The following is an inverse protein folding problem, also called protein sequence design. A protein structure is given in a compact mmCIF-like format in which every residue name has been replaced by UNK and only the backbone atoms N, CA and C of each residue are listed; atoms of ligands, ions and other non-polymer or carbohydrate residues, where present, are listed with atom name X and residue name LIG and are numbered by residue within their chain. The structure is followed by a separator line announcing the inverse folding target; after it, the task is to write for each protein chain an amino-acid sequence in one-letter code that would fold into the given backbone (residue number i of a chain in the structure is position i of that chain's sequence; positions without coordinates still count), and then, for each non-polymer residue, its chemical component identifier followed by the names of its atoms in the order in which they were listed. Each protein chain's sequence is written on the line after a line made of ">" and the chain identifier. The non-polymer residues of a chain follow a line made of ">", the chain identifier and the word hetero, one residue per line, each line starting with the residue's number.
data_IF_914401543875
#
_entry.id   IF_914401543875
#
_cell.length_a   1.000
_cell.length_b   1.000
_cell.length_c   1.000
_cell.angle_alpha   90.00
_cell.angle_beta   90.00
_cell.angle_gamma   90.00
#
_symmetry.space_group_name_H-M   'P 1'
#
loop_
_entity.id
_entity.type
_entity.pdbx_description
1 polymer ?
#
# COMPACT_ATOMS: atom_id res chain seq x y z
N UNK A 1 -12.67 -26.12 4.10
CA UNK A 1 -12.38 -26.84 2.76
C UNK A 1 -12.60 -25.64 1.93
N UNK A 2 -11.58 -25.20 0.88
CA UNK A 2 -12.05 -24.66 -0.60
C UNK A 2 -12.59 -25.46 -1.63
N UNK A 3 -13.93 -25.52 -1.61
CA UNK A 3 -14.97 -26.39 -2.24
C UNK A 3 -16.45 -26.65 -2.14
N UNK A 4 -17.38 -26.27 -2.81
CA UNK A 4 -18.90 -26.10 -2.66
C UNK A 4 -19.22 -27.68 -2.57
N UNK A 5 -18.36 -28.37 -2.33
CA UNK A 5 -18.26 -30.03 -1.63
C UNK A 5 -18.74 -30.71 -0.60
N UNK A 6 -19.35 -30.65 -0.24
CA UNK A 6 -20.31 -31.00 1.30
C UNK A 6 -20.59 -32.15 1.42
N UNK A 7 -20.09 -32.55 2.45
CA UNK A 7 -20.70 -34.37 2.03
C UNK A 7 -22.27 -34.73 2.75
N UNK A 8 -23.09 -33.73 2.16
CA UNK A 8 -24.89 -33.66 2.40
C UNK A 8 -24.78 -33.70 0.84
N UNK A 9 -26.25 -34.54 0.89
CA UNK A 9 -27.06 -35.20 -0.07
C UNK A 9 -27.96 -34.15 -1.06
N UNK A 10 -27.42 -32.97 -0.90
CA UNK A 10 -27.82 -31.28 -1.27
C UNK A 10 -27.06 -31.37 -2.50
N UNK A 11 -27.21 -31.52 -3.16
CA UNK A 11 -26.14 -31.25 -4.69
C UNK A 11 -26.95 -30.17 -4.81
N UNK A 12 -26.14 -28.73 -5.01
CA UNK A 12 -26.41 -27.79 -5.34
C UNK A 12 -27.06 -27.54 -6.91
N UNK A 13 -28.09 -26.95 -6.49
CA UNK A 13 -28.87 -26.76 -8.11
C UNK A 13 -28.28 -25.52 -8.46
N UNK A 14 -27.25 -25.36 -10.02
CA UNK A 14 -26.41 -24.04 -10.42
C UNK A 14 -28.16 -24.31 -11.03
N UNK A 15 -28.90 -22.80 -11.05
CA UNK A 15 -29.78 -22.12 -12.03
C UNK A 15 -28.56 -21.07 -12.66
N UNK A 16 -29.11 -20.87 -13.55
CA UNK A 16 -27.85 -19.85 -14.88
C UNK A 16 -29.54 -18.57 -15.10
N UNK A 17 -28.93 -17.75 -13.89
CA UNK A 17 -29.63 -16.79 -13.86
C UNK A 17 -29.30 -15.29 -15.39
N UNK A 18 -30.08 -14.97 -16.03
CA UNK A 18 -29.54 -13.68 -16.70
C UNK A 18 -30.26 -12.48 -15.96
N UNK A 19 -29.36 -11.91 -15.22
CA UNK A 19 -30.11 -10.28 -14.22
C UNK A 19 -28.66 -9.73 -14.91
N UNK A 20 -29.38 -8.00 -15.67
CA UNK A 20 -28.77 -6.90 -16.33
C UNK A 20 -28.71 -6.32 -14.66
N UNK A 21 -27.36 -6.50 -14.36
CA UNK A 21 -27.45 -5.51 -13.23
C UNK A 21 -25.94 -4.45 -13.42
N UNK A 22 -26.47 -3.43 -12.93
CA UNK A 22 -26.15 -2.13 -13.37
C UNK A 22 -24.28 -2.17 -12.43
N UNK A 23 -22.95 -2.90 -13.42
CA UNK A 23 -21.90 -3.30 -12.78
C UNK A 23 -21.10 -1.75 -12.01
N UNK A 24 -21.04 -1.68 -10.71
CA UNK A 24 -20.30 -1.15 -10.24
C UNK A 24 -18.82 -1.26 -10.61
N UNK A 25 -18.59 -0.14 -11.36
CA UNK A 25 -17.26 0.15 -11.81
C UNK A 25 -16.11 -0.57 -10.96
N UNK A 26 -15.77 -1.49 -10.21
CA UNK A 26 -15.03 -1.63 -9.88
C UNK A 26 -13.45 -0.94 -9.98
N UNK A 27 -12.49 0.15 -9.45
CA UNK A 27 -11.58 0.86 -9.20
C UNK A 27 -10.53 -0.32 -10.08
N UNK A 28 -10.41 0.36 -11.35
CA UNK A 28 -9.47 -0.91 -11.73
C UNK A 28 -7.82 -0.96 -10.25
N UNK A 29 -7.65 -2.31 -9.80
CA UNK A 29 -6.63 -2.05 -8.93
C UNK A 29 -5.03 -2.00 -9.94
N UNK A 30 -4.91 -0.76 -9.59
CA UNK A 30 -3.34 -0.82 -10.44
C UNK A 30 -2.88 -1.71 -9.75
N UNK A 31 -1.46 -1.92 -10.96
CA UNK A 31 -0.58 -2.79 -10.68
C UNK A 31 0.68 -2.46 -9.98
N UNK A 32 0.71 -3.37 -9.15
CA UNK A 32 1.86 -2.95 -8.10
C UNK A 32 3.42 -3.20 -9.17
N UNK A 33 4.68 -2.45 -9.27
CA UNK A 33 5.76 -2.79 -9.29
C UNK A 33 6.50 -3.37 -8.33
N UNK A 34 7.51 -4.37 -8.74
CA UNK A 34 8.33 -4.77 -8.40
C UNK A 34 9.52 -4.10 -7.89
N UNK A 35 9.18 -3.23 -6.63
CA UNK A 35 10.17 -1.83 -6.18
C UNK A 35 11.80 -2.91 -5.14
N UNK A 36 10.83 -3.75 -4.94
CA UNK A 36 12.31 -4.71 -4.28
C UNK A 36 13.75 -5.18 -5.05
N UNK A 37 13.15 -5.56 -6.84
CA UNK A 37 13.87 -6.08 -7.55
C UNK A 37 14.25 -4.76 -7.93
N UNK A 38 14.03 -4.01 -8.10
CA UNK A 38 14.50 -2.63 -8.69
C UNK A 38 15.88 -2.06 -7.73
N UNK A 39 15.47 -2.07 -6.66
CA UNK A 39 16.48 -1.61 -5.65
C UNK A 39 17.28 -2.52 -5.69
N UNK A 40 17.31 -4.16 -5.53
CA UNK A 40 18.64 -5.26 -5.55
C UNK A 40 19.09 -5.52 -6.74
N UNK A 41 18.64 -5.12 -8.03
CA UNK A 41 19.50 -5.45 -9.34
C UNK A 41 20.00 -4.32 -10.01
N UNK A 42 21.42 -4.08 -9.99
CA UNK A 42 22.21 -2.94 -10.66
C UNK A 42 21.81 -2.86 -11.93
N UNK A 43 21.51 -4.08 -12.97
CA UNK A 43 21.72 -3.83 -14.73
C UNK A 43 19.78 -3.11 -14.55
N UNK A 44 19.03 -3.70 -14.25
CA UNK A 44 17.46 -3.71 -14.19
C UNK A 44 17.60 -1.81 -13.86
N UNK A 45 17.99 -1.35 -12.53
CA UNK A 45 18.01 0.21 -12.54
C UNK A 45 18.60 0.64 -13.36
N UNK A 46 19.90 0.50 -13.93
CA UNK A 46 20.58 1.29 -14.85
C UNK A 46 19.73 1.08 -16.36
N UNK A 47 18.96 0.29 -16.54
CA UNK A 47 18.12 -0.05 -17.71
C UNK A 47 16.77 1.16 -17.79
N UNK A 48 16.14 1.26 -16.14
CA UNK A 48 15.08 2.18 -16.04
C UNK A 48 15.76 3.51 -16.09
N UNK A 49 17.08 3.54 -15.19
CA UNK A 49 17.10 5.24 -15.66
C UNK A 49 17.52 5.82 -16.84
N UNK A 50 18.12 4.53 -17.61
CA UNK A 50 18.68 5.10 -19.59
C UNK A 50 17.25 5.59 -20.14
N UNK A 51 16.03 4.77 -19.67
CA UNK A 51 15.20 5.15 -20.22
C UNK A 51 14.27 6.02 -19.76
N UNK A 52 14.02 6.51 -18.57
CA UNK A 52 13.61 7.80 -18.00
C UNK A 52 14.52 8.75 -18.91
N UNK A 53 15.70 9.11 -18.92
CA UNK A 53 16.51 9.62 -19.12
C UNK A 53 16.40 10.29 -20.54
N UNK A 54 16.42 9.13 -21.52
CA UNK A 54 16.09 9.20 -22.66
C UNK A 54 14.56 9.89 -23.09
N UNK A 55 13.66 9.19 -22.55
CA UNK A 55 12.09 9.89 -22.51
C UNK A 55 11.91 11.50 -22.23
N UNK A 56 12.63 11.94 -20.89
CA UNK A 56 12.56 13.11 -20.09
C UNK A 56 13.40 14.01 -21.54
N UNK A 57 14.44 13.62 -21.97
CA UNK A 57 15.42 14.67 -22.38
C UNK A 57 15.14 14.83 -24.35
N UNK A 58 14.08 13.86 -24.35
CA UNK A 58 13.62 13.90 -25.72
C UNK A 58 12.60 15.29 -25.63
N UNK A 59 11.74 15.16 -25.02
CA UNK A 59 10.64 16.13 -24.42
C UNK A 59 10.68 17.25 -23.50
N UNK A 60 12.14 17.46 -22.48
CA UNK A 60 12.25 18.72 -22.24
C UNK A 60 12.28 19.81 -22.57
N UNK A 61 12.05 20.11 -23.73
CA UNK A 61 12.14 21.53 -24.42
C UNK A 61 11.18 22.49 -23.79
N UNK A 62 10.06 22.22 -23.21
CA UNK A 62 9.07 23.53 -22.51
C UNK A 62 9.90 24.11 -21.64
N UNK A 63 9.70 25.44 -21.30
CA UNK A 63 10.13 26.18 -20.31
C UNK A 63 8.83 26.15 -19.17
N UNK A 64 7.84 25.78 -19.04
CA UNK A 64 6.95 25.41 -18.35
C UNK A 64 7.07 24.70 -16.71
N UNK A 65 6.91 25.43 -15.71
CA UNK A 65 7.23 24.15 -14.86
C UNK A 65 6.07 22.91 -14.94
N UNK A 66 4.60 23.21 -15.15
CA UNK A 66 3.58 22.32 -15.23
C UNK A 66 3.81 21.25 -15.98
N UNK A 67 4.45 21.52 -17.71
CA UNK A 67 4.60 20.70 -18.71
C UNK A 67 5.59 19.73 -18.70
N UNK A 68 7.42 20.53 -17.52
CA UNK A 68 8.03 20.26 -17.01
C UNK A 68 7.78 18.78 -15.85
N UNK A 69 7.40 19.37 -14.85
CA UNK A 69 6.74 18.15 -14.02
C UNK A 69 5.70 16.74 -15.14
N UNK A 70 4.89 17.23 -15.55
CA UNK A 70 4.26 16.02 -16.38
C UNK A 70 4.96 15.26 -17.29
N UNK A 71 6.06 15.90 -17.70
CA UNK A 71 7.20 15.13 -18.72
C UNK A 71 8.11 13.98 -17.96
N UNK A 72 8.50 14.54 -16.91
CA UNK A 72 8.63 14.25 -15.67
C UNK A 72 8.34 13.06 -15.48
N UNK A 73 7.27 12.95 -15.14
CA UNK A 73 5.91 11.96 -14.14
C UNK A 73 5.97 11.11 -15.17
N UNK A 74 5.52 11.35 -16.78
CA UNK A 74 5.03 10.22 -17.87
C UNK A 74 6.20 9.89 -17.92
N UNK A 75 7.53 10.10 -17.95
CA UNK A 75 8.53 9.14 -18.38
C UNK A 75 8.99 7.97 -17.47
N UNK A 76 9.16 8.75 -16.47
CA UNK A 76 8.84 7.73 -15.28
C UNK A 76 7.83 6.71 -15.21
N UNK A 77 6.64 6.74 -15.56
CA UNK A 77 5.56 6.14 -15.42
C UNK A 77 5.92 4.94 -16.65
N UNK A 78 5.73 5.32 -17.78
CA UNK A 78 6.58 4.54 -19.06
C UNK A 78 7.65 3.97 -18.70
N UNK A 79 8.74 4.28 -18.36
CA UNK A 79 9.32 3.31 -18.48
C UNK A 79 9.39 2.54 -17.18
N UNK A 80 8.96 2.62 -16.30
CA UNK A 80 8.46 1.62 -14.54
C UNK A 80 7.78 0.65 -15.65
N UNK A 81 6.53 1.28 -16.28
CA UNK A 81 5.45 -0.12 -17.07
C UNK A 81 6.25 -0.86 -18.07
N UNK A 82 7.68 -0.99 -18.23
CA UNK A 82 8.20 -1.35 -19.61
C UNK A 82 9.44 -2.35 -19.21
N UNK A 83 10.21 -1.44 -18.47
CA UNK A 83 11.57 -2.08 -17.42
C UNK A 83 10.58 -3.33 -16.08
N UNK A 84 10.03 -2.37 -15.26
CA UNK A 84 10.24 -3.24 -14.12
C UNK A 84 9.08 -3.88 -13.93
N UNK A 85 9.52 -5.23 -13.84
CA UNK A 85 8.28 -6.43 -13.46
C UNK A 85 7.39 -6.19 -12.64
N UNK A 86 5.99 -6.40 -12.77
CA UNK A 86 4.88 -6.45 -11.84
C UNK A 86 5.25 -7.40 -10.97
N UNK A 87 4.49 -6.95 -9.70
CA UNK A 87 4.59 -8.23 -8.14
C UNK A 87 3.66 -9.27 -8.84
N UNK A 88 4.55 -10.01 -8.50
CA UNK A 88 3.72 -11.36 -8.39
C UNK A 88 2.28 -11.42 -7.91
N UNK A 89 1.15 -11.99 -8.38
CA UNK A 89 -0.43 -12.10 -7.21
C UNK A 89 0.41 -12.48 -6.11
N UNK A 90 -0.35 -12.20 -4.82
CA UNK A 90 -0.05 -13.21 -3.95
C UNK A 90 -0.48 -14.80 -4.05
N UNK A 91 0.31 -15.97 -4.15
CA UNK A 91 -0.41 -17.20 -4.00
C UNK A 91 -1.31 -17.29 -2.88
N UNK A 92 -2.49 -17.84 -3.55
CA UNK A 92 -3.63 -18.26 -2.69
C UNK A 92 -2.90 -19.59 -1.99
N UNK A 93 -2.58 -19.97 -0.64
CA UNK A 93 -2.85 -20.90 0.15
C UNK A 93 -1.31 -21.79 -0.69
N UNK A 94 -0.20 -20.89 -0.02
CA UNK A 94 1.20 -21.66 -0.91
C UNK A 94 1.41 -23.14 -0.44
N UNK A 95 1.17 -23.80 0.76
CA UNK A 95 0.63 -25.17 1.35
C UNK A 95 0.16 -26.36 0.28
N UNK A 96 -0.43 -25.65 -0.72
CA UNK A 96 -1.59 -26.17 -1.52
C UNK A 96 -0.77 -27.30 -2.00
N UNK A 97 -0.46 -28.57 -2.39
CA UNK A 97 0.34 -29.38 -3.53
C UNK A 97 -0.60 -30.05 -4.40
N UNK A 98 0.21 -30.55 -5.68
CA UNK A 98 -0.48 -30.70 -6.77
C UNK A 98 -1.29 -32.10 -6.63
N UNK A 99 -0.49 -32.76 -5.74
CA UNK A 99 -1.10 -34.39 -4.96
C UNK A 99 -2.17 -33.90 -4.16
N UNK A 100 -2.39 -33.20 -3.36
CA UNK A 100 -3.69 -32.45 -2.98
C UNK A 100 -5.03 -32.40 -4.05
N UNK A 101 -4.45 -31.71 -4.91
CA UNK A 101 -5.68 -31.08 -5.80
C UNK A 101 -5.85 -32.10 -6.60
N UNK A 102 -5.04 -32.87 -7.17
CA UNK A 102 -6.14 -35.02 -7.45
C UNK A 102 -6.59 -35.43 -6.71
N UNK A 103 -6.07 -35.28 -5.91
CA UNK A 103 -6.95 -36.09 -4.64
C UNK A 103 -8.10 -35.35 -4.57
N UNK A 104 -8.37 -34.37 -4.44
CA UNK A 104 -9.62 -33.83 -4.54
C UNK A 104 -10.49 -33.56 -5.75
N UNK A 105 -9.66 -34.11 -7.18
CA UNK A 105 -10.42 -34.33 -8.28
C UNK A 105 -11.13 -35.86 -7.76
N UNK A 106 -10.17 -36.98 -7.54
CA UNK A 106 -10.71 -38.24 -7.10
C UNK A 106 -12.11 -38.16 -6.58
N UNK A 107 -11.79 -37.53 -5.40
CA UNK A 107 -13.06 -37.36 -4.08
C UNK A 107 -14.70 -36.63 -5.56
N UNK A 108 -13.97 -35.74 -5.92
CA UNK A 108 -15.33 -35.32 -6.56
C UNK A 108 -15.92 -36.49 -7.58
N UNK A 109 -15.28 -37.46 -8.34
CA UNK A 109 -15.51 -38.15 -8.98
C UNK A 109 -16.01 -39.76 -7.89
N UNK A 110 -15.83 -39.71 -7.17
CA UNK A 110 -16.11 -40.71 -6.18
C UNK A 110 -17.76 -40.80 -5.17
N UNK A 111 -18.45 -39.38 -5.51
CA UNK A 111 -19.18 -39.30 -4.82
C UNK A 111 -20.34 -40.11 -5.02
N UNK A 112 -20.59 -41.20 -5.85
CA UNK A 112 -21.40 -42.55 -5.97
C UNK A 112 -20.93 -43.26 -4.69
N UNK A 113 -20.40 -43.33 -4.35
CA UNK A 113 -19.75 -44.25 -3.37
C UNK A 113 -19.25 -43.23 -2.02
N UNK A 114 -20.73 -43.56 -1.18
CA UNK A 114 -20.15 -43.01 0.21
C UNK A 114 -18.94 -43.36 1.28
N UNK A 115 -18.24 -45.41 0.85
CA UNK A 115 -17.48 -45.31 1.93
C UNK A 115 -15.83 -45.10 1.06
N UNK A 116 -15.91 -45.04 -0.07
CA UNK A 116 -14.51 -44.46 -0.46
C UNK A 116 -14.55 -42.75 -0.58
N UNK A 117 -15.63 -42.36 -0.80
CA UNK A 117 -15.72 -40.71 -0.92
C UNK A 117 -15.17 -40.28 0.96
N UNK A 118 -15.79 -41.33 1.74
CA UNK A 118 -15.37 -40.48 3.53
C UNK A 118 -13.46 -40.88 3.50
N UNK A 119 -13.45 -41.88 2.93
CA UNK A 119 -11.92 -42.07 2.35
C UNK A 119 -10.81 -41.60 2.17
N UNK A 120 -11.32 -41.01 0.95
CA UNK A 120 -10.28 -40.41 -0.13
C UNK A 120 -10.54 -38.48 0.93
N UNK A 121 -11.76 -38.64 1.07
CA UNK A 121 -12.20 -37.30 2.31
C UNK A 121 -10.86 -37.21 3.65
N UNK A 122 -11.11 -37.88 4.26
CA UNK A 122 -9.96 -38.46 5.32
C UNK A 122 -8.56 -38.42 5.13
N UNK A 123 -7.96 -38.86 3.76
CA UNK A 123 -6.77 -38.28 3.45
C UNK A 123 -6.30 -37.23 2.76
N UNK A 124 -7.69 -36.58 2.36
CA UNK A 124 -7.47 -35.17 2.10
C UNK A 124 -6.84 -34.38 3.07
N UNK A 125 -7.48 -34.56 4.05
CA UNK A 125 -7.98 -33.51 5.15
C UNK A 125 -6.14 -33.87 5.91
N UNK A 126 -5.13 -35.01 6.06
CA UNK A 126 -4.24 -35.32 6.23
C UNK A 126 -3.48 -34.99 5.58
N UNK A 127 -3.33 -34.79 4.40
CA UNK A 127 -2.28 -34.36 3.19
C UNK A 127 -2.32 -33.00 3.52
N UNK A 128 -3.79 -32.26 3.73
CA UNK A 128 -3.91 -30.49 3.70
C UNK A 128 -3.01 -30.49 5.33
N UNK A 129 -3.39 -31.29 6.53
CA UNK A 129 -2.76 -31.05 7.49
C UNK A 129 -1.18 -31.23 7.37
N UNK A 130 -0.63 -31.88 6.79
CA UNK A 130 0.88 -32.64 6.65
C UNK A 130 1.56 -31.29 6.00
N UNK A 131 0.52 -30.64 5.17
CA UNK A 131 1.62 -30.05 3.77
C UNK A 131 1.41 -28.69 4.78
N UNK A 132 0.51 -27.97 5.20
CA UNK A 132 0.34 -27.04 5.79
C UNK A 132 1.09 -27.09 7.59
N UNK A 133 1.55 -28.18 7.89
CA UNK A 133 2.39 -27.96 9.09
C UNK A 133 3.71 -28.07 8.49
N UNK A 134 4.12 -29.14 7.65
CA UNK A 134 5.47 -28.66 6.91
C UNK A 134 5.76 -27.17 6.18
N UNK A 135 4.97 -26.93 5.71
CA UNK A 135 5.04 -25.09 5.48
C UNK A 135 5.16 -24.56 6.09
N UNK A 136 4.51 -24.24 7.80
CA UNK A 136 4.25 -23.38 8.95
C UNK A 136 5.84 -23.72 9.67
N UNK A 137 6.08 -25.06 9.60
CA UNK A 137 7.61 -25.28 10.35
C UNK A 137 8.86 -24.93 9.58
N UNK A 138 8.64 -24.94 8.05
CA UNK A 138 9.64 -24.40 6.78
C UNK A 138 9.61 -22.78 7.16
N UNK A 139 8.46 -21.95 7.15
CA UNK A 139 8.87 -20.85 7.47
C UNK A 139 9.31 -20.19 8.54
N UNK A 140 8.80 -21.02 9.99
CA UNK A 140 9.28 -20.15 10.87
C UNK A 140 10.53 -21.03 11.52
N UNK A 141 11.63 -21.76 10.44
CA UNK A 141 12.73 -22.05 10.20
C UNK A 141 13.00 -21.11 9.74
N UNK A 142 12.93 -20.66 8.51
CA UNK A 142 13.52 -19.23 8.05
C UNK A 142 13.27 -18.22 8.26
N UNK A 143 12.66 -17.87 9.84
CA UNK A 143 12.00 -16.39 10.07
C UNK A 143 13.33 -16.40 11.51
N UNK A 144 13.48 -17.96 11.93
CA UNK A 144 14.50 -18.00 12.74
C UNK A 144 15.98 -17.85 12.31
N UNK A 145 16.30 -18.19 11.32
CA UNK A 145 17.43 -17.66 10.28
C UNK A 145 17.30 -16.73 10.40
N UNK A 146 16.54 -15.76 9.87
CA UNK A 146 16.86 -14.11 9.77
C UNK A 146 16.66 -12.96 11.00
N UNK A 147 16.78 -13.71 11.95
CA UNK A 147 16.29 -13.39 13.26
C UNK A 147 17.62 -11.98 13.59
N UNK A 148 18.58 -12.47 13.37
CA UNK A 148 19.93 -11.62 13.35
C UNK A 148 20.03 -10.75 12.15
N UNK A 149 19.18 -10.18 11.12
CA UNK A 149 19.37 -9.69 9.87
C UNK A 149 18.44 -8.46 9.66
N UNK A 150 16.63 -9.05 9.65
CA UNK A 150 16.27 -8.46 9.16
C UNK A 150 14.74 -8.32 9.94
N UNK A 151 14.63 -7.30 10.76
CA UNK A 151 13.54 -7.06 11.86
C UNK A 151 12.03 -7.43 11.33
N UNK A 152 12.40 -6.51 10.21
CA UNK A 152 10.79 -6.26 9.48
C UNK A 152 10.22 -7.14 8.29
N UNK A 153 11.46 -7.85 8.02
CA UNK A 153 10.76 -9.29 7.03
C UNK A 153 10.57 -10.46 8.12
N UNK A 154 10.94 -10.47 9.55
CA UNK A 154 10.35 -11.25 10.73
C UNK A 154 8.88 -10.96 10.75
N UNK A 155 8.83 -9.87 11.04
CA UNK A 155 7.12 -9.17 11.09
C UNK A 155 6.36 -9.79 10.30
N UNK A 156 6.42 -9.17 9.08
CA UNK A 156 6.41 -9.74 8.16
C UNK A 156 5.43 -11.29 7.54
N UNK A 157 6.33 -12.05 8.01
CA UNK A 157 6.72 -13.33 7.89
C UNK A 157 5.33 -13.55 8.93
N UNK A 158 5.53 -13.52 10.59
CA UNK A 158 4.62 -13.83 11.34
C UNK A 158 3.47 -13.30 11.10
N UNK A 159 2.95 -12.04 10.55
CA UNK A 159 1.48 -11.91 9.68
C UNK A 159 0.98 -13.02 8.90
N UNK A 160 2.21 -12.88 7.37
CA UNK A 160 1.84 -13.70 6.88
C UNK A 160 1.39 -15.24 7.10
N UNK A 161 1.77 -15.71 8.50
CA UNK A 161 1.23 -16.88 8.96
C UNK A 161 0.28 -16.86 9.62
N UNK A 162 0.01 -16.11 10.63
CA UNK A 162 -0.79 -15.99 11.80
C UNK A 162 -2.00 -15.36 10.97
N UNK A 163 -2.12 -14.92 9.75
CA UNK A 163 -3.10 -15.16 9.44
C UNK A 163 -4.62 -13.81 10.27
N UNK A 164 -4.13 -13.22 10.61
CA UNK A 164 -4.60 -12.28 11.27
C UNK A 164 -5.29 -11.17 10.13
N UNK A 165 -6.50 -12.26 10.60
CA UNK A 165 -8.18 -11.75 9.82
C UNK A 165 -8.16 -10.41 9.85
N UNK A 166 -7.88 -8.98 9.05
CA UNK A 166 -8.09 -8.01 9.27
C UNK A 166 -9.89 -7.61 9.62
N UNK A 167 -9.61 -7.21 10.96
CA UNK A 167 -11.19 -6.93 11.67
C UNK A 167 -11.57 -6.14 10.69
N UNK A 168 -12.87 -6.33 10.28
CA UNK A 168 -13.72 -5.60 9.30
C UNK A 168 -13.98 -4.29 10.10
N UNK A 169 -13.21 -3.08 9.27
CA UNK A 169 -13.24 -2.18 9.35
C UNK A 169 -14.46 -1.85 10.01
N UNK A 170 -15.32 -1.46 11.05
CA UNK A 170 -16.94 -1.01 10.84
C UNK A 170 -17.26 0.05 10.46
N UNK A 171 -17.80 0.36 9.16
CA UNK A 171 -18.16 0.93 8.19
C UNK A 171 -18.89 1.81 8.76
N UNK A 172 -19.31 2.44 9.72
CA UNK A 172 -20.14 3.25 10.63
C UNK A 172 -19.44 4.20 10.70
N UNK A 173 -19.89 6.08 10.72
CA UNK A 173 -19.63 7.22 11.72
C UNK A 173 -20.50 7.74 12.13
N UNK A 174 -20.74 8.77 13.01
CA UNK A 174 -21.63 9.47 13.17
C UNK A 174 -21.30 10.80 12.52
N UNK A 175 -22.58 10.95 12.30
CA UNK A 175 -22.92 12.23 12.05
C UNK A 175 -22.96 13.37 13.13
N UNK A 176 -22.67 14.69 12.59
CA UNK A 176 -22.95 15.44 13.70
C UNK A 176 -23.85 15.85 14.64
N UNK A 177 -24.99 15.52 14.37
CA UNK A 177 -25.99 15.66 15.19
C UNK A 177 -26.36 14.23 15.75
N UNK A 178 -24.86 13.11 15.81
CA UNK A 178 -25.24 12.24 16.45
C UNK A 178 -25.79 10.72 16.06
N UNK A 179 -26.29 10.86 14.72
CA UNK A 179 -26.77 9.50 14.07
C UNK A 179 -25.77 8.69 13.20
N UNK A 180 -25.95 7.58 13.41
CA UNK A 180 -25.52 6.35 12.68
C UNK A 180 -25.00 6.36 11.10
N UNK A 181 -24.20 6.91 10.43
CA UNK A 181 -24.25 6.58 8.68
C UNK A 181 -23.44 5.23 8.61
N UNK A 182 -24.12 4.69 7.37
CA UNK A 182 -23.68 3.16 7.14
C UNK A 182 -23.66 3.26 5.87
N UNK A 183 -24.18 4.30 5.26
CA UNK A 183 -23.91 4.38 3.43
C UNK A 183 -22.51 4.79 2.89
N UNK A 184 -21.75 4.35 1.99
CA UNK A 184 -20.15 4.56 2.09
C UNK A 184 -20.42 6.15 1.06
N UNK A 185 -21.83 6.91 0.37
CA UNK A 185 -21.49 8.23 0.37
C UNK A 185 -21.72 9.46 1.47
N UNK A 186 -22.33 9.04 2.68
CA UNK A 186 -22.44 9.98 3.81
C UNK A 186 -21.95 9.46 4.55
N UNK A 187 -20.80 8.54 4.59
CA UNK A 187 -19.25 8.38 5.52
C UNK A 187 -18.55 9.41 5.03
N UNK A 188 -18.23 9.59 3.04
CA UNK A 188 -17.72 10.54 2.54
C UNK A 188 -17.95 11.86 2.54
N UNK A 189 -19.08 11.97 2.92
CA UNK A 189 -19.41 13.34 2.94
C UNK A 189 -19.12 13.91 4.64
N UNK A 190 -19.60 13.29 5.49
CA UNK A 190 -18.81 13.45 6.59
C UNK A 190 -17.36 13.77 6.88
N UNK A 191 -16.68 13.10 6.31
CA UNK A 191 -15.56 13.01 6.27
C UNK A 191 -14.88 14.31 5.50
N UNK A 192 -15.67 14.83 4.26
CA UNK A 192 -15.52 15.86 3.83
C UNK A 192 -15.82 16.98 4.89
N UNK A 193 -16.66 17.27 5.22
CA UNK A 193 -17.43 18.35 6.31
C UNK A 193 -16.07 18.26 7.67
N UNK A 194 -15.77 17.20 7.91
CA UNK A 194 -14.79 16.96 9.26
C UNK A 194 -13.46 17.75 8.57
N UNK A 195 -13.24 17.57 7.47
CA UNK A 195 -11.73 17.36 6.76
C UNK A 195 -11.57 19.29 6.59
N UNK A 196 -12.92 19.70 6.01
CA UNK A 196 -13.10 21.32 5.71
C UNK A 196 -13.02 22.31 7.03
N UNK A 197 -13.82 21.69 8.23
CA UNK A 197 -13.90 22.08 9.53
C UNK A 197 -12.20 21.96 10.27
N UNK A 198 -11.67 21.54 9.69
CA UNK A 198 -10.18 21.13 10.50
C UNK A 198 -9.24 21.92 9.89
N UNK A 199 -9.27 21.83 8.75
CA UNK A 199 -8.32 22.98 8.09
C UNK A 199 -8.74 24.05 7.13
N UNK A 200 -9.87 24.36 8.05
CA UNK A 200 -10.56 25.74 7.66
C UNK A 200 -9.31 27.12 8.37
N UNK A 201 -9.04 27.78 7.23
CA UNK A 201 -8.34 28.97 7.48
C UNK A 201 -8.85 30.35 7.98
N UNK A 202 -9.01 30.40 9.34
CA UNK A 202 -9.85 31.39 9.15
C UNK A 202 -8.62 33.06 9.21
N UNK A 203 -7.59 32.92 9.00
CA UNK A 203 -6.88 34.03 8.46
C UNK A 203 -7.27 34.48 6.98
N UNK A 204 -7.40 35.78 7.33
CA UNK A 204 -8.22 36.52 6.01
C UNK A 204 -7.30 36.54 4.84
N UNK A 205 -6.92 37.56 4.17
CA UNK A 205 -5.96 37.72 3.27
C UNK A 205 -4.36 36.99 3.22
N UNK A 206 -4.31 36.25 2.42
CA UNK A 206 -2.99 36.14 2.21
C UNK A 206 -1.96 37.41 2.70
N UNK A 207 -0.72 37.27 3.47
CA UNK A 207 -0.35 38.31 3.94
C UNK A 207 0.44 38.71 2.51
N UNK A 208 0.12 40.10 2.37
CA UNK A 208 1.32 40.69 1.28
C UNK A 208 2.41 40.30 0.77
N UNK A 209 2.88 39.14 0.73
CA UNK A 209 4.31 38.75 0.46
C UNK A 209 5.18 39.76 0.04
N UNK A 210 5.56 40.60 0.90
CA UNK A 210 6.88 42.02 0.75
C UNK A 210 7.62 41.04 -0.10
N UNK A 211 8.54 41.81 -1.41
CA UNK A 211 9.63 40.76 -2.41
C UNK A 211 10.63 39.69 -1.22
N UNK A 212 10.59 38.96 -1.79
CA UNK A 212 11.08 37.55 -0.80
C UNK A 212 12.30 38.24 -0.73
N UNK A 213 12.76 37.97 0.60
CA UNK A 213 14.25 38.11 1.52
C UNK A 213 14.59 36.82 0.95
N UNK A 214 15.43 37.13 -0.29
CA UNK A 214 16.35 36.39 -0.90
C UNK A 214 16.84 34.94 0.00
N UNK A 215 16.24 33.74 0.03
CA UNK A 215 16.70 32.88 0.72
C UNK A 215 18.00 32.27 0.21
N UNK A 216 18.55 31.64 1.08
CA UNK A 216 20.01 30.45 0.55
C UNK A 216 19.10 29.59 -0.82
N UNK A 217 20.08 29.44 -1.86
CA UNK A 217 19.35 28.58 -3.01
C UNK A 217 19.26 27.27 -2.05
N UNK A 218 18.31 26.62 -2.37
CA UNK A 218 18.14 24.97 -2.13
C UNK A 218 19.56 24.35 -2.73
N UNK A 219 20.29 23.67 -1.81
CA UNK A 219 21.35 22.84 -2.38
C UNK A 219 21.30 21.61 -2.86
N UNK A 220 22.05 20.88 -4.08
CA UNK A 220 21.71 20.03 -4.48
C UNK A 220 21.97 18.66 -3.27
N UNK A 221 22.95 18.73 -1.94
CA UNK A 221 23.18 18.29 -0.86
C UNK A 221 21.54 17.89 -0.12
N UNK A 222 20.96 19.10 -0.28
CA UNK A 222 19.75 18.69 0.66
C UNK A 222 18.99 17.78 -0.28
N UNK A 223 18.76 17.81 -1.32
CA UNK A 223 17.79 17.32 -1.97
C UNK A 223 18.26 15.93 -1.98
N UNK A 224 19.68 15.33 -2.40
CA UNK A 224 20.15 14.02 -1.82
C UNK A 224 20.01 13.78 -0.92
N UNK A 225 20.23 14.09 0.07
CA UNK A 225 19.71 14.18 1.64
C UNK A 225 18.63 13.27 1.93
N UNK A 226 17.44 14.37 1.64
CA UNK A 226 16.29 14.07 1.59
C UNK A 226 15.89 12.65 0.69
N UNK A 227 15.86 12.48 -0.49
CA UNK A 227 15.74 11.35 -0.88
C UNK A 227 15.97 10.20 -0.75
N UNK A 228 17.41 10.48 0.00
CA UNK A 228 18.38 9.07 1.16
C UNK A 228 17.28 8.81 2.13
N UNK A 229 17.16 10.04 3.04
CA UNK A 229 16.25 10.04 4.14
C UNK A 229 14.98 9.21 4.28
N UNK A 230 14.13 9.40 3.14
CA UNK A 230 12.81 8.76 2.78
C UNK A 230 12.71 7.23 2.63
N UNK A 231 11.94 7.26 3.94
CA UNK A 231 11.97 5.52 3.67
C UNK A 231 11.06 4.50 2.19
N UNK A 232 11.30 3.61 2.08
CA UNK A 232 11.10 2.59 0.89
C UNK A 232 9.53 2.25 1.33
N UNK A 233 8.75 1.29 0.77
CA UNK A 233 7.26 0.94 0.91
C UNK A 233 6.40 1.47 1.27
N UNK A 234 6.67 3.69 1.26
CA UNK A 234 5.53 3.70 1.33
C UNK A 234 4.52 3.90 0.40
N UNK A 235 3.23 4.41 0.73
CA UNK A 235 2.29 4.35 -0.34
C UNK A 235 2.22 5.63 -1.00
N UNK A 236 2.77 5.39 -2.54
CA UNK A 236 2.93 6.70 -3.76
C UNK A 236 1.44 7.84 -3.11
N UNK A 237 1.84 8.48 -3.81
CA UNK A 237 0.84 9.90 -3.48
C UNK A 237 0.00 9.80 -4.76
N UNK A 238 -0.84 11.05 -5.07
CA UNK A 238 -1.86 11.09 -6.10
C UNK A 238 -0.87 11.11 -7.72
N UNK A 239 0.20 11.44 -7.47
CA UNK A 239 1.03 11.50 -8.57
C UNK A 239 1.52 9.89 -8.84
N UNK A 240 1.35 8.93 -8.28
CA UNK A 240 1.63 7.72 -8.50
C UNK A 240 3.06 7.30 -8.23
N UNK A 241 4.04 7.99 -7.88
CA UNK A 241 5.35 8.05 -8.19
C UNK A 241 5.90 7.34 -6.57
N UNK A 242 6.36 6.11 -6.43
CA UNK A 242 6.94 5.51 -5.32
C UNK A 242 8.32 6.08 -5.38
N UNK A 243 9.23 6.46 -4.06
CA UNK A 243 10.27 7.26 -3.64
C UNK A 243 10.99 6.47 -4.31
N UNK A 244 11.05 5.09 -4.43
CA UNK A 244 12.20 3.91 -4.72
C UNK A 244 12.50 4.19 -6.30
N UNK A 245 11.25 4.93 -7.12
CA UNK A 245 11.56 5.30 -8.39
C UNK A 245 12.53 6.11 -8.52
N UNK A 246 12.29 7.07 -7.37
CA UNK A 246 12.93 8.56 -7.76
C UNK A 246 14.58 8.30 -7.43
N UNK A 247 14.63 7.40 -6.12
CA UNK A 247 16.02 6.75 -5.91
C UNK A 247 16.55 5.77 -6.40
N UNK A 248 16.26 5.32 -7.35
CA UNK A 248 16.50 4.76 -8.75
C UNK A 248 17.56 5.60 -9.91
N UNK A 249 16.84 6.56 -9.73
CA UNK A 249 17.72 7.68 -10.85
C UNK A 249 19.07 7.97 -10.72
N UNK A 250 18.61 7.70 -9.24
CA UNK A 250 20.58 8.26 -8.36
C UNK A 250 20.69 9.96 -9.12
N UNK A 251 21.75 10.52 -9.11
CA UNK A 251 22.44 11.62 -9.99
C UNK A 251 21.54 12.48 -10.29
N UNK A 252 21.31 11.58 -11.80
CA UNK A 252 20.72 12.53 -12.94
C UNK A 252 19.52 13.03 -12.15
N UNK A 253 18.46 11.83 -11.27
CA UNK A 253 17.19 12.29 -10.88
C UNK A 253 17.44 13.61 -10.05
N UNK A 254 18.14 13.52 -8.80
CA UNK A 254 18.46 14.57 -8.11
C UNK A 254 18.92 15.88 -8.93
N UNK A 255 19.40 15.88 -9.75
CA UNK A 255 19.80 17.06 -10.29
C UNK A 255 18.78 17.55 -11.59
N UNK A 256 17.62 16.78 -11.97
CA UNK A 256 16.51 17.39 -12.53
C UNK A 256 15.54 18.16 -11.26
N UNK A 257 15.67 16.87 -10.51
CA UNK A 257 14.80 17.44 -9.01
C UNK A 257 15.19 19.10 -8.62
N UNK A 258 16.56 18.87 -8.27
CA UNK A 258 16.92 20.47 -7.92
C UNK A 258 16.87 21.42 -8.87
N UNK A 259 16.88 21.44 -10.38
CA UNK A 259 16.77 22.13 -11.04
C UNK A 259 15.21 23.12 -11.12
N UNK A 260 14.15 21.58 -10.83
CA UNK A 260 12.85 22.09 -10.90
C UNK A 260 12.24 22.64 -9.48
N UNK A 261 12.69 22.39 -8.19
CA UNK A 261 12.46 22.98 -6.99
C UNK A 261 13.09 24.45 -7.51
N UNK A 262 14.29 24.71 -8.01
CA UNK A 262 15.15 26.20 -7.80
C UNK A 262 13.88 26.82 -9.00
N UNK A 263 13.36 26.35 -10.12
CA UNK A 263 12.42 27.04 -10.78
C UNK A 263 11.18 27.26 -10.24
N UNK A 264 10.57 26.56 -9.14
CA UNK A 264 9.14 26.48 -8.58
C UNK A 264 9.73 27.84 -7.37
N UNK A 265 11.03 27.75 -6.71
CA UNK A 265 11.04 28.33 -5.82
C UNK A 265 11.38 30.16 -6.59
N UNK A 266 11.94 30.16 -7.76
CA UNK A 266 12.06 31.65 -8.27
C UNK A 266 10.87 31.98 -9.23
N UNK A 267 9.65 31.63 -9.40
CA UNK A 267 8.74 31.46 -9.89
C UNK A 267 7.57 31.89 -9.48
N UNK A 268 7.71 31.10 -8.19
CA UNK A 268 6.32 30.66 -7.54
C UNK A 268 5.23 29.70 -7.91
N UNK A 269 5.37 29.45 -9.15
CA UNK A 269 4.37 28.38 -9.81
C UNK A 269 5.00 27.30 -9.43
N UNK A 270 3.51 26.64 -8.82
CA UNK A 270 3.91 25.37 -8.11
C UNK A 270 2.88 24.61 -9.55
N UNK A 271 2.99 23.14 -10.23
CA UNK A 271 2.42 22.40 -10.53
C UNK A 271 1.16 22.03 -9.68
N UNK A 272 -0.05 22.26 -10.63
CA UNK A 272 -1.14 21.60 -10.02
C UNK A 272 -1.38 20.29 -9.46
N UNK A 273 -0.71 19.56 -9.82
CA UNK A 273 -0.66 17.96 -9.78
C UNK A 273 0.21 17.49 -8.24
N UNK A 274 0.75 18.61 -7.70
CA UNK A 274 1.58 19.18 -6.42
C UNK A 274 0.89 19.47 -5.31
N UNK A 275 -0.50 20.09 -6.21
CA UNK A 275 -1.40 20.48 -4.68
C UNK A 275 -2.42 20.05 -4.52
N UNK A 276 -2.57 18.79 -4.97
CA UNK A 276 -3.33 17.83 -4.70
C UNK A 276 -3.17 16.83 -3.55
N UNK A 277 -3.76 16.72 -2.78
CA UNK A 277 -3.85 15.70 -1.16
C UNK A 277 -4.87 14.82 -1.33
N UNK A 278 -4.50 13.31 -1.07
CA UNK A 278 -5.58 12.55 -0.56
C UNK A 278 -5.90 12.21 0.75
N UNK A 279 -6.28 12.56 1.44
CA UNK A 279 -7.13 12.10 2.84
C UNK A 279 -7.14 10.41 2.67
N UNK A 280 -6.68 9.54 3.73
CA UNK A 280 -6.75 8.09 4.12
C UNK A 280 -7.16 8.40 5.70
N UNK A 281 -8.66 8.02 5.77
CA UNK A 281 -8.84 7.75 7.16
C UNK A 281 -8.51 6.53 7.69
N UNK A 282 -7.75 6.43 8.77
CA UNK A 282 -7.23 5.69 9.69
C UNK A 282 -8.06 5.25 11.16
N UNK A 283 -8.88 4.36 11.48
CA UNK A 283 -8.89 4.26 12.79
C UNK A 283 -7.92 4.30 14.07
N UNK A 284 -7.89 5.15 14.75
CA UNK A 284 -6.94 4.94 15.67
C UNK A 284 -7.06 3.74 16.45
N UNK A 285 -8.35 3.84 17.17
CA UNK A 285 -8.82 2.58 17.58
C UNK A 285 -10.03 1.82 17.04
N UNK A 286 -10.18 0.26 17.16
CA UNK A 286 -11.17 -0.56 16.78
C UNK A 286 -12.32 -0.29 17.21
N UNK A 287 -13.42 0.11 16.32
CA UNK A 287 -15.15 0.14 16.49
C UNK A 287 -14.77 1.72 16.75
N UNK A 288 -13.70 2.79 16.60
CA UNK A 288 -14.17 4.74 16.87
C UNK A 288 -15.30 4.59 16.01
N UNK A 289 -16.24 5.13 16.31
CA UNK A 289 -17.54 5.67 15.65
C UNK A 289 -17.36 6.91 15.18
N UNK A 290 -16.61 7.93 16.20
CA UNK A 290 -17.00 9.48 16.13
C UNK A 290 -15.46 9.76 16.01
N UNK A 291 -15.33 11.24 15.17
CA UNK A 291 -14.50 12.23 14.57
C UNK A 291 -14.02 12.92 16.04
N UNK A 292 -13.36 12.75 17.05
CA UNK A 292 -13.12 13.43 17.91
C UNK A 292 -11.79 14.02 17.22
N UNK A 293 -11.35 15.50 17.50
CA UNK A 293 -9.85 15.60 17.31
C UNK A 293 -9.49 14.72 18.49
N UNK A 294 -8.19 14.54 18.35
CA UNK A 294 -6.94 13.84 19.96
C UNK A 294 -6.72 15.13 20.85
N UNK A 295 -7.20 14.59 21.77
CA UNK A 295 -7.21 15.55 22.84
C UNK A 295 -5.62 15.57 23.70
N UNK A 296 -5.11 16.21 23.33
CA UNK A 296 -3.72 16.37 23.82
C UNK A 296 -3.15 16.04 25.02
N UNK A 297 -4.16 15.61 25.91
CA UNK A 297 -4.19 15.42 27.54
C UNK A 297 -3.63 13.93 28.34
N UNK A 298 -3.32 13.34 27.20
CA UNK A 298 -2.73 12.15 27.78
C UNK A 298 -1.02 11.81 27.93
N UNK A 299 -0.32 13.10 28.59
CA UNK A 299 0.53 12.97 28.91
C UNK A 299 0.97 11.76 30.01
N UNK A 300 0.99 10.82 29.77
CA UNK A 300 1.19 9.79 31.22
C UNK A 300 2.60 10.29 31.48
N UNK A 301 2.50 11.32 32.63
CA UNK A 301 3.71 11.78 33.62
C UNK A 301 3.54 10.56 34.93
N UNK A 302 4.42 9.31 34.36
CA UNK A 302 5.61 8.32 34.54
C UNK A 302 6.44 8.98 35.48
N UNK A 303 5.79 9.90 36.87
CA UNK A 303 7.26 10.38 37.89
C UNK A 303 7.28 8.94 38.53
N UNK A 304 8.69 8.26 37.81
CA UNK A 304 9.04 7.36 38.59
C UNK A 304 10.24 8.21 39.85
N UNK A 305 9.26 8.57 40.98
CA UNK A 305 9.99 8.76 42.31
C UNK A 305 10.82 7.57 42.57
N UNK A 306 12.32 6.71 41.88
CA UNK A 306 13.05 6.58 42.95
C UNK A 306 14.56 7.22 43.64
N UNK A 307 13.86 7.83 44.69
CA UNK A 307 14.71 8.38 45.81
C UNK A 307 14.48 7.05 46.57
N UNK A 308 15.97 6.60 46.55
CA UNK A 308 16.62 5.78 47.96
C UNK A 308 18.23 5.38 47.56
N UNK A 309 18.93 6.38 48.83
CA UNK A 309 20.04 5.90 48.94
C UNK A 309 20.64 4.62 49.18
N UNK A 310 21.69 3.68 49.39
CA UNK A 310 22.82 3.81 50.42
C UNK A 310 23.88 2.74 49.83
N UNK A 311 25.35 3.56 49.28
CA UNK A 311 26.34 3.24 49.95
C UNK A 311 27.32 2.88 48.56
#
# INVERSE_FOLDING_TARGET
>A
MPGADCGSDHNPVVCKVHAKLKALKKLKHQMKYNLKALNKDPDLRNKFTIEVKNKFEALQASTAEERRWEILKDSIEKAAEENIPKQPKREHKKWMTQSILDKMALRRKAKQDPSRYKSIDKEIKKMCNEAKEEWINGQCKKTEDCKKADSAYMHQKINDIASKKRTAQGGCIKSKDGKILMETSDILERWSEYIQELFYDERGQQPETQKPIEGPPILKAEVEKTINDMKNGKTAGPDQIPIELLQALGNWGIDQLTKFLHRIYDTGNIPKGMLISTFITLQKNPGATECTAPDDDDDDDDDDDDDDDYL
#
